data_IF_277312110982
#
_entry.id   IF_277312110982
#
_cell.length_a   1.000
_cell.length_b   1.000
_cell.length_c   1.000
_cell.angle_alpha   90.00
_cell.angle_beta   90.00
_cell.angle_gamma   90.00
#
_symmetry.space_group_name_H-M   'P 1'
#
loop_
_entity.id
_entity.type
_entity.pdbx_description
1 polymer ?
#
# COMPACT_ATOMS: atom_id res chain seq x y z
N UNK A 1 -16.90 -34.59 -5.86
CA UNK A 1 -15.19 -34.60 -5.62
C UNK A 1 -14.68 -35.61 -6.77
N UNK A 2 -14.29 -35.02 -7.76
CA UNK A 2 -13.75 -35.86 -8.78
C UNK A 2 -12.74 -36.73 -8.71
N UNK A 3 -12.30 -37.94 -8.49
CA UNK A 3 -11.79 -38.75 -8.16
C UNK A 3 -11.13 -39.12 -9.62
N UNK A 4 -10.16 -38.18 -10.37
CA UNK A 4 -9.33 -38.34 -11.19
C UNK A 4 -8.79 -39.89 -11.25
N UNK A 5 -8.77 -41.54 -11.80
CA UNK A 5 -8.26 -42.87 -11.91
C UNK A 5 -7.21 -42.45 -13.08
N UNK A 6 -5.86 -42.23 -12.95
CA UNK A 6 -5.29 -42.58 -13.95
C UNK A 6 -5.30 -44.09 -14.50
N UNK A 7 -5.88 -44.35 -15.52
CA UNK A 7 -6.31 -45.53 -16.22
C UNK A 7 -5.49 -45.48 -17.38
N UNK A 8 -4.22 -45.77 -16.91
CA UNK A 8 -3.13 -45.96 -18.10
C UNK A 8 -3.56 -47.72 -18.97
N UNK A 9 -5.22 -47.49 -19.44
CA UNK A 9 -4.82 -48.20 -20.31
C UNK A 9 -4.59 -48.42 -21.76
N UNK A 10 -3.13 -48.89 -21.75
CA UNK A 10 -2.17 -49.38 -22.77
C UNK A 10 -1.73 -48.49 -23.94
N UNK A 11 -2.44 -47.46 -24.34
CA UNK A 11 -2.53 -47.12 -25.60
C UNK A 11 -3.01 -45.58 -25.57
N UNK A 12 -4.15 -45.15 -24.25
CA UNK A 12 -4.69 -43.53 -24.52
C UNK A 12 -3.80 -42.72 -24.05
N UNK A 13 -3.50 -41.88 -24.22
CA UNK A 13 -3.16 -40.31 -23.26
C UNK A 13 -3.89 -39.70 -23.16
N UNK A 14 -4.60 -40.09 -22.05
CA UNK A 14 -6.06 -39.29 -21.39
C UNK A 14 -6.53 -39.64 -20.17
N UNK A 15 -7.52 -38.74 -19.39
CA UNK A 15 -8.01 -38.97 -18.40
C UNK A 15 -9.17 -39.50 -18.87
N UNK A 16 -10.24 -40.36 -17.48
CA UNK A 16 -11.63 -40.64 -17.81
C UNK A 16 -12.24 -40.53 -16.73
N UNK A 17 -13.20 -40.32 -16.53
CA UNK A 17 -14.30 -40.19 -15.18
C UNK A 17 -14.16 -41.38 -14.57
N UNK A 18 -13.61 -41.60 -13.06
CA UNK A 18 -13.82 -42.65 -12.16
C UNK A 18 -14.87 -43.34 -12.15
N UNK A 19 -16.21 -42.44 -12.07
CA UNK A 19 -17.24 -43.27 -12.17
C UNK A 19 -17.88 -43.83 -12.95
N UNK A 20 -17.67 -43.34 -14.59
CA UNK A 20 -17.85 -44.07 -15.50
C UNK A 20 -17.13 -45.19 -15.56
N UNK A 21 -15.95 -45.43 -15.47
CA UNK A 21 -14.76 -46.12 -15.32
C UNK A 21 -15.37 -47.58 -14.40
N UNK A 22 -15.87 -47.50 -13.26
CA UNK A 22 -16.64 -48.24 -12.23
C UNK A 22 -17.88 -49.08 -12.77
N UNK A 23 -19.01 -47.65 -12.96
CA UNK A 23 -20.33 -47.71 -13.10
C UNK A 23 -21.08 -48.27 -14.20
N UNK A 24 -20.51 -48.02 -15.58
CA UNK A 24 -20.76 -47.33 -16.87
C UNK A 24 -21.68 -46.27 -16.87
N UNK A 25 -22.53 -46.07 -18.28
CA UNK A 25 -23.18 -45.03 -18.37
C UNK A 25 -24.36 -45.54 -17.68
N UNK A 26 -24.95 -46.38 -16.79
CA UNK A 26 -25.84 -46.25 -16.18
C UNK A 26 -25.82 -44.79 -15.36
N UNK A 27 -24.56 -44.18 -14.68
CA UNK A 27 -24.28 -43.54 -13.66
C UNK A 27 -23.55 -42.32 -13.90
N UNK A 28 -22.81 -42.70 -15.20
CA UNK A 28 -21.98 -41.42 -15.71
C UNK A 28 -21.66 -41.56 -17.07
N UNK A 29 -22.30 -40.68 -17.81
CA UNK A 29 -21.77 -40.78 -19.35
C UNK A 29 -20.37 -41.09 -19.55
N UNK A 30 -20.00 -41.03 -20.45
CA UNK A 30 -18.40 -41.49 -20.89
C UNK A 30 -17.89 -39.92 -21.33
N UNK A 31 -17.04 -39.29 -20.25
CA UNK A 31 -16.51 -38.37 -20.31
C UNK A 31 -14.64 -38.72 -20.10
N UNK A 32 -13.87 -38.46 -21.40
CA UNK A 32 -12.65 -38.67 -21.95
C UNK A 32 -11.88 -37.51 -22.22
N UNK A 33 -10.94 -36.90 -21.33
CA UNK A 33 -10.06 -35.76 -21.30
C UNK A 33 -9.11 -36.06 -21.90
N UNK A 34 -8.36 -35.38 -23.20
CA UNK A 34 -7.23 -35.32 -23.38
C UNK A 34 -5.93 -35.22 -22.58
N UNK A 35 -4.74 -35.62 -22.52
CA UNK A 35 -3.65 -35.39 -21.53
C UNK A 35 -3.11 -33.85 -21.99
N UNK A 36 -2.91 -33.65 -23.22
CA UNK A 36 -2.20 -32.59 -23.54
C UNK A 36 -3.22 -31.45 -23.95
N UNK A 37 -4.44 -31.52 -24.03
CA UNK A 37 -5.22 -30.75 -23.93
C UNK A 37 -5.34 -30.14 -22.29
N UNK A 38 -5.52 -30.83 -21.27
CA UNK A 38 -5.64 -30.49 -20.20
C UNK A 38 -4.18 -29.70 -20.19
N UNK A 39 -3.27 -30.44 -20.23
CA UNK A 39 -2.00 -29.91 -19.73
C UNK A 39 -2.02 -28.34 -20.07
N UNK A 40 -2.19 -27.88 -21.58
CA UNK A 40 -2.16 -26.88 -22.30
C UNK A 40 -2.97 -25.87 -21.48
N UNK A 41 -4.66 -26.26 -21.00
CA UNK A 41 -5.37 -25.30 -20.24
C UNK A 41 -4.99 -25.24 -18.74
N UNK A 42 -4.63 -25.93 -18.09
CA UNK A 42 -4.07 -25.75 -17.32
C UNK A 42 -2.23 -24.58 -17.07
N UNK A 43 -2.04 -25.18 -18.08
CA UNK A 43 -0.76 -24.41 -18.18
C UNK A 43 -1.05 -22.95 -18.46
N UNK A 44 -2.06 -22.82 -19.28
CA UNK A 44 -2.82 -21.26 -19.43
C UNK A 44 -2.97 -20.81 -18.43
N UNK A 45 -3.71 -21.12 -17.81
CA UNK A 45 -4.40 -20.79 -16.50
C UNK A 45 -3.69 -20.57 -15.38
N UNK A 46 -2.34 -21.21 -15.28
CA UNK A 46 -1.42 -21.02 -14.62
C UNK A 46 -0.58 -19.25 -14.71
N UNK A 47 -0.41 -19.41 -15.81
CA UNK A 47 0.42 -18.23 -16.75
C UNK A 47 -0.51 -17.29 -16.72
N UNK A 48 -1.74 -16.97 -16.48
CA UNK A 48 -2.86 -15.66 -16.67
C UNK A 48 -3.22 -15.60 -15.32
N UNK A 49 -3.04 -16.16 -14.17
CA UNK A 49 -3.02 -15.94 -12.81
C UNK A 49 -1.24 -15.62 -12.44
N UNK A 50 -0.18 -16.25 -12.56
CA UNK A 50 0.99 -15.36 -12.59
C UNK A 50 1.38 -14.02 -13.16
N UNK A 51 0.55 -13.97 -14.49
CA UNK A 51 0.31 -12.69 -15.20
C UNK A 51 -0.18 -11.68 -14.18
N UNK A 52 -1.50 -11.84 -13.63
CA UNK A 52 -2.33 -10.43 -12.95
C UNK A 52 -1.76 -11.03 -11.69
N UNK A 53 -0.76 -11.47 -11.08
CA UNK A 53 0.58 -10.79 -9.95
C UNK A 53 1.13 -10.04 -10.39
N UNK A 54 1.85 -10.24 -11.56
CA UNK A 54 3.00 -9.59 -12.23
C UNK A 54 2.10 -7.68 -12.01
N UNK A 55 2.67 -7.35 -11.55
CA UNK A 55 2.35 -5.93 -11.38
C UNK A 55 3.33 -4.62 -11.80
N UNK A 56 3.29 -4.69 -13.19
CA UNK A 56 4.48 -3.94 -13.79
C UNK A 56 5.09 -2.21 -13.49
N UNK A 57 3.87 -1.74 -12.77
CA UNK A 57 3.89 -0.68 -12.09
C UNK A 57 3.50 -0.44 -10.92
N UNK A 58 3.48 -1.42 -9.94
CA UNK A 58 4.09 -1.55 -8.51
C UNK A 58 4.81 -0.39 -7.86
N UNK A 59 5.72 -1.10 -8.34
CA UNK A 59 6.99 -0.15 -8.07
C UNK A 59 7.11 1.37 -8.37
N UNK A 60 6.68 1.66 -9.38
CA UNK A 60 6.17 3.36 -9.64
C UNK A 60 5.19 3.45 -9.18
N UNK A 61 4.53 2.93 -8.84
CA UNK A 61 3.22 3.61 -7.82
C UNK A 61 3.96 3.63 -5.85
N UNK A 62 4.59 2.32 -5.64
CA UNK A 62 5.15 2.72 -4.73
C UNK A 62 6.07 4.12 -4.18
N UNK A 63 6.98 3.78 -5.66
CA UNK A 63 8.12 5.36 -5.82
C UNK A 63 7.07 6.85 -5.25
N UNK A 64 5.92 6.94 -7.05
CA UNK A 64 4.92 8.01 -6.65
C UNK A 64 4.62 8.48 -5.52
N UNK A 65 3.95 7.13 -4.36
CA UNK A 65 3.40 7.61 -3.16
C UNK A 65 4.54 8.01 -2.38
N UNK A 66 5.78 7.24 -2.04
CA UNK A 66 6.87 7.86 -0.80
C UNK A 66 7.23 9.22 -1.67
N UNK A 67 7.21 9.49 -3.13
CA UNK A 67 8.08 10.83 -3.30
C UNK A 67 6.83 11.63 -3.32
N UNK A 68 5.98 11.67 -2.53
CA UNK A 68 4.80 12.68 -2.49
C UNK A 68 4.87 12.55 -0.96
N UNK A 69 4.60 11.88 -0.26
CA UNK A 69 4.65 12.16 1.04
C UNK A 69 5.95 12.49 1.23
N UNK A 70 7.03 12.41 1.09
CA UNK A 70 8.22 12.88 1.30
C UNK A 70 8.46 14.75 1.23
N UNK A 71 7.86 14.70 -0.31
CA UNK A 71 7.46 16.23 -0.57
C UNK A 71 6.42 16.77 0.31
N UNK A 72 5.23 16.61 0.91
CA UNK A 72 4.61 16.64 1.80
C UNK A 72 5.14 16.85 2.97
N UNK A 73 5.67 15.90 3.65
CA UNK A 73 6.72 16.18 4.89
C UNK A 73 7.49 17.24 4.68
N UNK A 74 8.04 17.38 3.73
CA UNK A 74 8.95 18.46 3.53
C UNK A 74 8.53 19.61 3.40
N UNK A 75 7.41 20.15 2.90
CA UNK A 75 6.81 21.47 2.91
C UNK A 75 5.78 21.92 4.40
N UNK A 76 5.78 20.49 5.05
CA UNK A 76 5.36 20.63 6.24
C UNK A 76 6.12 20.73 7.51
N UNK A 77 7.32 20.77 7.49
CA UNK A 77 8.88 20.77 8.15
C UNK A 77 8.85 22.31 7.43
N UNK A 78 8.83 22.68 6.68
CA UNK A 78 9.30 24.19 6.27
C UNK A 78 8.34 25.19 6.87
N UNK A 79 6.92 25.01 6.93
CA UNK A 79 6.00 25.63 7.35
C UNK A 79 5.87 25.97 9.30
N UNK A 80 6.32 25.14 9.46
CA UNK A 80 6.45 24.40 11.30
C UNK A 80 7.79 25.33 11.33
N UNK A 81 8.88 25.71 10.63
CA UNK A 81 9.94 26.28 10.80
C UNK A 81 9.82 27.71 11.21
N UNK A 82 8.87 28.16 9.31
CA UNK A 82 8.72 29.43 9.38
C UNK A 82 7.64 29.97 10.77
N UNK A 83 7.28 29.33 11.32
CA UNK A 83 6.07 29.42 12.29
C UNK A 83 7.18 29.97 13.63
N UNK A 84 7.74 29.03 13.59
CA UNK A 84 9.42 28.94 15.46
C UNK A 84 9.85 30.19 14.96
N UNK A 85 10.04 30.52 14.03
CA UNK A 85 10.73 31.46 13.55
C UNK A 85 10.26 33.03 13.68
N UNK A 86 8.80 32.96 13.27
CA UNK A 86 8.31 34.17 13.59
C UNK A 86 8.15 33.95 15.36
N UNK A 87 8.01 33.30 15.93
CA UNK A 87 7.80 33.33 17.48
C UNK A 87 9.11 33.60 17.59
N UNK A 88 9.95 33.38 17.46
CA UNK A 88 11.77 33.75 17.60
C UNK A 88 11.47 35.48 17.56
N UNK A 89 11.58 35.73 16.61
CA UNK A 89 11.62 37.22 16.06
C UNK A 89 10.60 37.85 16.77
N UNK A 90 9.22 37.65 17.00
CA UNK A 90 8.63 38.44 17.70
C UNK A 90 8.86 38.25 19.42
N UNK A 91 9.39 37.63 19.75
CA UNK A 91 9.98 37.05 21.42
C UNK A 91 11.48 38.58 21.37
N UNK A 92 12.01 38.52 20.31
CA UNK A 92 13.33 39.68 20.58
C UNK A 92 12.82 40.64 20.33
N UNK A 93 11.80 40.81 19.48
CA UNK A 93 11.11 42.49 19.12
C UNK A 93 10.54 43.10 20.23
N UNK A 94 10.02 41.82 21.19
CA UNK A 94 9.10 42.27 22.63
C UNK A 94 9.88 42.53 23.37
N UNK A 95 11.26 41.89 23.80
CA UNK A 95 12.77 42.03 24.56
C UNK A 95 13.09 43.52 24.25
N UNK A 96 13.68 43.92 22.90
CA UNK A 96 14.08 45.34 22.50
C UNK A 96 13.36 46.29 23.14
N UNK A 97 11.58 46.43 22.45
CA UNK A 97 10.68 47.08 23.25
C UNK A 97 10.62 47.35 24.67
N UNK A 98 11.22 46.48 25.36
CA UNK A 98 11.22 46.48 26.82
C UNK A 98 12.03 46.60 27.35
N UNK A 99 13.29 47.07 26.98
CA UNK A 99 14.57 47.35 26.80
C UNK A 99 14.83 48.77 26.48
N UNK A 100 13.94 48.89 26.09
CA UNK A 100 13.94 50.66 25.10
C UNK A 100 12.71 50.79 26.02
N UNK A 101 12.23 50.75 27.36
CA UNK A 101 11.06 51.00 28.17
C UNK A 101 9.83 51.33 27.11
N UNK A 102 9.49 50.88 25.65
CA UNK A 102 8.11 51.46 25.01
C UNK A 102 7.19 50.80 25.70
N UNK A 103 7.17 49.22 26.43
CA UNK A 103 6.20 48.18 26.96
C UNK A 103 6.70 48.61 28.05
N UNK A 104 5.68 47.81 28.94
CA UNK A 104 6.00 47.56 30.37
C UNK A 104 6.44 46.18 30.75
N UNK A 105 6.91 46.04 31.81
CA UNK A 105 7.19 44.60 32.43
C UNK A 105 5.82 43.58 32.21
N UNK A 106 4.40 43.96 31.84
CA UNK A 106 3.31 43.36 32.25
C UNK A 106 2.90 43.17 30.85
N UNK A 107 2.85 44.15 30.03
CA UNK A 107 2.85 43.74 28.27
C UNK A 107 4.09 42.86 28.20
N UNK A 108 5.32 42.78 28.38
CA UNK A 108 6.38 41.77 28.25
C UNK A 108 5.89 40.53 27.97
N UNK A 109 5.48 40.18 29.85
CA UNK A 109 5.35 38.55 30.12
C UNK A 109 3.81 38.32 29.70
N UNK A 110 3.23 38.90 29.19
CA UNK A 110 1.72 38.50 28.12
C UNK A 110 2.13 38.08 26.83
N UNK A 111 2.75 38.87 26.24
CA UNK A 111 3.78 38.41 24.86
C UNK A 111 4.51 37.10 24.75
N UNK A 112 5.07 36.92 26.21
CA UNK A 112 6.14 35.65 26.32
C UNK A 112 5.12 34.97 26.53
N UNK A 113 4.18 34.93 27.20
CA UNK A 113 3.20 34.06 27.60
C UNK A 113 2.55 33.23 26.36
N UNK A 114 1.98 34.40 25.69
CA UNK A 114 1.56 34.35 24.46
C UNK A 114 2.60 33.25 23.49
N UNK A 115 3.72 33.85 23.24
CA UNK A 115 4.65 33.43 22.35
C UNK A 115 5.20 31.61 22.84
N UNK A 116 4.95 31.50 24.25
CA UNK A 116 5.42 30.49 24.99
C UNK A 116 4.36 29.13 24.62
N UNK A 117 2.93 29.85 24.78
CA UNK A 117 1.83 29.19 24.51
C UNK A 117 1.96 28.54 22.82
N UNK A 118 2.25 28.66 22.19
CA UNK A 118 2.16 28.78 20.64
C UNK A 118 3.39 28.17 19.95
N UNK A 119 4.60 27.94 20.71
CA UNK A 119 5.78 27.10 20.10
C UNK A 119 5.14 25.97 20.85
N UNK A 120 4.67 26.10 22.39
CA UNK A 120 4.20 24.39 22.55
C UNK A 120 3.22 23.97 21.64
N UNK A 121 2.31 24.31 21.25
CA UNK A 121 1.41 23.89 19.92
C UNK A 121 2.07 23.44 18.40
N UNK A 122 3.26 23.91 18.51
CA UNK A 122 3.99 23.67 17.56
C UNK A 122 5.03 21.68 17.23
N UNK A 123 5.21 21.78 18.88
CA UNK A 123 6.41 20.83 19.24
C UNK A 123 5.26 19.32 19.41
#
# INVERSE_FOLDING_TARGET
MLIVLNVYRANCKGYICGTYAKHGNKVCSNHAVKELELSEIILDDLKNMSNSLDHPNLESKIEKKVKATAKKNQSRLESIEKQVQKQMELKRSALQKFISEDISKQDYNDCEGTVHEKLQLLQ
#
